data_IF_230643382942
#
_entry.id   IF_230643382942
#
_cell.length_a   1.000
_cell.length_b   1.000
_cell.length_c   1.000
_cell.angle_alpha   90.00
_cell.angle_beta   90.00
_cell.angle_gamma   90.00
#
_symmetry.space_group_name_H-M   'P 1'
#
loop_
_entity.id
_entity.type
_entity.pdbx_description
1 polymer ?
#
# COMPACT_ATOMS: atom_id res chain seq x y z
N UNK A 1 5.51 -2.34 -4.29
CA UNK A 1 5.43 -3.83 -4.42
C UNK A 1 4.20 -4.40 -3.78
N UNK A 2 3.20 -5.00 -4.08
CA UNK A 2 2.30 -6.12 -2.97
C UNK A 2 3.07 -6.60 -2.37
N UNK A 3 4.27 -7.25 -2.59
CA UNK A 3 5.31 -7.88 -1.69
C UNK A 3 6.19 -7.04 -1.70
N UNK A 4 6.89 -6.24 -0.75
CA UNK A 4 8.38 -6.03 -0.19
C UNK A 4 9.16 -7.32 0.34
N UNK A 5 10.37 -7.08 -0.13
CA UNK A 5 11.52 -7.98 0.63
C UNK A 5 12.99 -7.11 1.24
N UNK A 6 13.11 -7.76 2.69
CA UNK A 6 14.15 -6.40 2.82
C UNK A 6 15.44 -6.49 2.05
N UNK A 7 16.53 -5.76 1.99
CA UNK A 7 17.60 -6.36 1.38
C UNK A 7 18.11 -7.19 1.52
N UNK A 8 19.48 -8.11 0.92
CA UNK A 8 20.09 -9.09 1.73
C UNK A 8 21.24 -8.35 2.24
N UNK A 9 21.65 -7.20 1.09
CA UNK A 9 23.30 -6.29 1.31
C UNK A 9 22.04 -5.10 1.48
N UNK A 10 22.27 -4.46 2.91
CA UNK A 10 22.10 -3.28 3.41
C UNK A 10 23.29 -2.37 4.09
N UNK A 11 22.76 -1.30 4.41
CA UNK A 11 23.93 0.03 4.88
C UNK A 11 23.99 -0.06 6.13
N UNK A 12 22.59 -0.42 6.89
CA UNK A 12 22.20 -0.28 8.06
C UNK A 12 21.29 0.76 8.54
N UNK A 13 21.34 2.04 7.57
CA UNK A 13 19.96 3.10 7.71
C UNK A 13 18.81 2.77 7.47
N UNK A 14 18.50 1.21 6.62
CA UNK A 14 17.19 0.78 6.45
C UNK A 14 16.37 1.02 7.52
N UNK A 15 16.60 0.78 8.77
CA UNK A 15 15.97 0.67 9.70
C UNK A 15 15.28 2.10 10.44
N UNK A 16 16.58 3.08 10.08
CA UNK A 16 16.52 4.67 11.02
C UNK A 16 15.46 4.98 9.73
N UNK A 17 15.53 4.31 8.88
CA UNK A 17 14.98 5.50 7.43
C UNK A 17 13.36 4.83 7.54
N UNK A 18 13.31 3.73 7.98
CA UNK A 18 11.48 3.06 7.87
C UNK A 18 11.32 3.69 9.00
N UNK A 19 11.98 4.03 10.40
CA UNK A 19 11.06 5.17 11.49
C UNK A 19 11.10 6.69 10.87
N UNK A 20 12.38 7.18 10.21
CA UNK A 20 11.80 8.58 9.86
C UNK A 20 11.46 9.17 8.98
N UNK A 21 10.93 7.64 8.03
CA UNK A 21 9.87 7.90 7.15
C UNK A 21 8.15 8.59 7.43
N UNK A 22 8.09 8.73 8.39
CA UNK A 22 6.49 8.31 9.02
C UNK A 22 5.51 7.80 8.59
N UNK A 23 5.67 6.46 7.78
CA UNK A 23 5.03 5.81 7.67
C UNK A 23 4.99 4.58 7.58
N UNK A 24 5.59 3.94 8.72
CA UNK A 24 5.28 3.03 9.15
C UNK A 24 4.88 3.24 10.73
N UNK A 25 4.20 2.53 11.56
CA UNK A 25 3.24 3.21 12.90
C UNK A 25 4.38 2.71 13.92
N UNK A 26 5.02 3.26 14.87
CA UNK A 26 5.18 3.45 15.84
C UNK A 26 4.46 3.36 17.54
N UNK A 27 5.68 2.69 18.44
CA UNK A 27 4.01 2.32 19.65
C UNK A 27 5.17 4.07 20.44
N UNK A 28 4.13 5.35 20.87
CA UNK A 28 4.48 6.70 21.27
C UNK A 28 5.19 6.25 22.64
N UNK A 29 4.64 5.02 23.20
CA UNK A 29 4.25 4.15 24.77
C UNK A 29 5.12 3.25 25.07
N UNK A 30 5.61 2.49 26.07
CA UNK A 30 5.46 1.39 26.31
C UNK A 30 4.28 0.75 27.04
N UNK A 31 4.02 -0.02 26.81
CA UNK A 31 2.18 -1.31 26.94
C UNK A 31 2.24 -2.44 26.32
N UNK A 32 0.81 -2.95 26.26
CA UNK A 32 0.62 -4.05 26.46
C UNK A 32 -0.21 -4.12 25.24
N UNK A 33 -0.26 -4.98 24.00
CA UNK A 33 -1.26 -4.88 22.81
C UNK A 33 -2.68 -5.83 23.37
N UNK A 34 -3.26 -5.31 23.36
CA UNK A 34 -4.72 -5.77 23.51
C UNK A 34 -5.41 -6.46 22.58
N UNK A 35 -5.35 -5.63 21.33
CA UNK A 35 -6.05 -6.22 20.79
C UNK A 35 -5.34 -5.94 18.95
N UNK A 36 -5.20 -6.73 17.92
CA UNK A 36 -5.02 -6.49 16.71
C UNK A 36 -5.55 -6.72 15.27
N UNK A 37 -5.96 -5.66 15.12
CA UNK A 37 -7.27 -5.89 13.60
C UNK A 37 -6.54 -6.09 12.53
N UNK A 38 -7.32 -5.77 11.03
CA UNK A 38 -7.01 -4.94 10.09
C UNK A 38 -7.02 -3.37 10.17
N UNK A 39 -7.68 -2.96 10.76
CA UNK A 39 -7.82 -1.29 11.00
C UNK A 39 -7.48 -0.99 11.77
N UNK A 40 -6.90 -1.27 13.03
CA UNK A 40 -6.66 -1.00 14.07
C UNK A 40 -5.81 -1.33 15.15
N UNK A 41 -4.90 -0.76 15.78
CA UNK A 41 -3.94 -2.25 17.39
C UNK A 41 -4.45 -0.93 18.00
N UNK A 42 -4.49 -1.84 19.30
CA UNK A 42 -5.67 -1.35 20.36
C UNK A 42 -4.43 -1.97 21.50
N UNK A 43 -3.89 -1.04 22.53
CA UNK A 43 -3.06 -1.26 23.59
C UNK A 43 -3.23 -0.80 24.70
N UNK A 44 -2.96 -1.50 25.73
CA UNK A 44 -3.01 -0.66 27.31
C UNK A 44 -1.85 -0.02 28.09
N UNK A 45 -2.10 0.78 28.22
CA UNK A 45 -1.38 1.44 29.19
C UNK A 45 -1.80 1.91 30.30
N UNK A 46 -0.80 1.08 31.57
CA UNK A 46 -1.32 1.78 33.21
C UNK A 46 -2.66 1.81 33.28
N UNK A 47 -3.83 0.86 32.77
CA UNK A 47 -5.27 0.53 32.88
C UNK A 47 -5.83 1.28 31.70
N UNK A 48 -5.64 2.34 31.08
CA UNK A 48 -6.11 3.19 29.76
C UNK A 48 -6.10 1.93 28.77
N UNK A 49 -7.01 2.47 27.71
CA UNK A 49 -6.51 1.50 26.07
C UNK A 49 -6.76 2.93 25.52
N UNK A 50 -5.95 2.63 24.95
CA UNK A 50 -5.51 3.55 23.41
C UNK A 50 -5.10 3.16 22.39
N UNK A 51 -5.80 3.20 21.16
CA UNK A 51 -6.09 2.57 19.70
C UNK A 51 -5.57 3.85 18.45
N UNK A 52 -4.76 2.91 17.69
CA UNK A 52 -3.95 3.67 16.56
C UNK A 52 -4.30 3.11 15.45
N UNK A 53 -5.55 4.07 14.39
CA UNK A 53 -5.87 3.56 13.25
C UNK A 53 -4.71 3.26 12.42
N UNK A 54 -5.05 2.31 11.79
CA UNK A 54 -4.01 1.78 10.11
C UNK A 54 -4.72 2.54 8.94
N UNK A 55 -3.70 3.11 8.50
CA UNK A 55 -4.00 3.16 6.96
C UNK A 55 -4.18 2.03 6.21
N UNK A 56 -5.21 2.16 5.56
CA UNK A 56 -5.87 0.77 4.61
C UNK A 56 -6.36 1.01 3.15
N UNK A 57 -5.77 0.60 2.34
CA UNK A 57 -6.32 0.33 0.64
C UNK A 57 -6.18 1.96 -0.02
N UNK A 58 -5.49 2.90 0.56
CA UNK A 58 -5.04 4.36 0.40
C UNK A 58 -4.08 5.00 -0.41
N UNK A 59 -4.81 5.58 -1.36
CA UNK A 59 -3.90 6.53 -2.13
C UNK A 59 -2.97 7.41 -1.52
N UNK A 60 -1.63 7.48 -2.64
CA UNK A 60 -0.74 8.80 -2.42
C UNK A 60 -0.99 9.43 -3.45
N UNK A 61 -0.54 11.12 -3.53
CA UNK A 61 0.09 11.94 -4.32
C UNK A 61 0.53 11.35 -5.52
N UNK A 62 1.01 10.43 -6.08
CA UNK A 62 2.07 9.83 -6.54
C UNK A 62 0.63 8.92 -7.02
N UNK A 63 -0.12 8.36 -6.78
CA UNK A 63 -1.18 7.22 -6.82
C UNK A 63 -0.80 5.52 -6.63
N UNK A 64 0.38 5.78 -5.90
CA UNK A 64 1.26 4.42 -5.46
C UNK A 64 0.11 4.46 -4.61
N UNK A 65 0.06 2.95 -3.84
CA UNK A 65 -0.49 2.05 -2.84
C UNK A 65 0.02 2.44 -1.83
N UNK A 66 -0.77 2.96 -0.61
CA UNK A 66 -0.43 2.73 1.03
C UNK A 66 -1.28 1.99 1.50
N UNK A 67 -0.79 1.29 2.68
CA UNK A 67 -1.43 -0.12 2.96
C UNK A 67 0.08 -0.46 4.15
N UNK A 68 -0.60 -0.44 5.76
CA UNK A 68 -0.27 -0.47 6.91
C UNK A 68 -0.57 -2.00 7.57
N UNK A 69 0.38 -2.56 7.76
CA UNK A 69 0.57 -4.28 7.90
C UNK A 69 0.83 -4.29 9.30
N UNK A 70 -0.39 -4.85 10.97
CA UNK A 70 0.33 -5.03 11.98
C UNK A 70 1.42 -5.90 11.73
N UNK A 71 2.34 -6.12 12.48
CA UNK A 71 3.17 -6.86 13.19
C UNK A 71 3.12 -7.25 14.25
N UNK A 72 2.03 -6.62 15.07
CA UNK A 72 2.44 -7.15 16.56
C UNK A 72 1.22 -8.17 16.82
N UNK A 73 0.98 -9.18 17.90
CA UNK A 73 -0.12 -10.02 18.09
C UNK A 73 -0.79 -9.38 19.41
N UNK A 74 -1.58 -10.13 19.89
CA UNK A 74 -2.59 -9.77 20.95
C UNK A 74 -1.81 -10.43 22.06
N UNK A 75 -1.63 -9.67 23.41
CA UNK A 75 -0.49 -9.97 24.44
C UNK A 75 0.78 -9.51 24.53
N UNK A 76 1.35 -8.89 23.18
CA UNK A 76 2.75 -8.99 23.08
C UNK A 76 2.96 -7.74 24.22
N UNK A 77 4.34 -7.23 24.93
CA UNK A 77 4.60 -6.05 25.55
C UNK A 77 5.24 -5.87 24.37
N UNK A 78 4.95 -3.92 24.22
CA UNK A 78 5.61 -3.14 23.25
C UNK A 78 6.28 -2.08 23.81
N UNK A 79 7.52 -1.89 23.78
CA UNK A 79 8.31 -0.48 24.17
C UNK A 79 8.29 0.69 23.24
N UNK A 80 8.27 1.94 24.11
CA UNK A 80 8.34 2.83 23.15
C UNK A 80 9.49 3.00 21.98
N UNK A 81 9.14 3.86 21.35
CA UNK A 81 9.50 3.80 19.69
C UNK A 81 10.23 2.53 19.13
N UNK A 82 9.14 1.30 19.36
CA UNK A 82 9.10 0.35 18.41
C UNK A 82 7.84 0.07 17.67
N UNK A 83 7.91 -0.58 16.64
CA UNK A 83 7.30 -0.33 14.96
C UNK A 83 6.09 -1.41 15.70
N UNK A 84 5.24 -1.13 15.19
CA UNK A 84 3.85 -1.90 15.38
C UNK A 84 3.20 -2.45 14.11
N UNK A 85 3.46 -1.68 12.96
CA UNK A 85 2.60 -1.85 11.83
C UNK A 85 3.97 -1.27 10.71
N UNK A 86 4.28 -2.09 9.84
CA UNK A 86 5.21 -1.98 8.09
C UNK A 86 4.08 -1.04 7.43
N UNK A 87 4.76 -0.06 6.81
CA UNK A 87 4.05 0.98 6.06
C UNK A 87 3.92 -0.03 4.54
N UNK A 88 4.24 1.05 4.07
CA UNK A 88 4.49 0.55 2.46
C UNK A 88 5.61 1.18 1.89
N UNK A 89 6.12 -0.16 1.29
CA UNK A 89 7.88 -0.60 1.29
C UNK A 89 8.74 -0.43 2.43
N UNK A 90 8.23 -1.30 3.77
CA UNK A 90 8.97 -1.28 4.78
C UNK A 90 8.48 -2.87 4.97
N UNK A 91 9.75 -3.82 5.49
CA UNK A 91 9.28 -5.03 6.01
C UNK A 91 10.22 -5.06 7.11
N UNK A 92 9.44 -5.55 8.58
CA UNK A 92 10.13 -5.89 9.44
C UNK A 92 10.63 -4.81 9.91
N UNK A 93 10.24 -3.30 9.80
CA UNK A 93 10.60 -2.20 10.25
C UNK A 93 12.02 -1.96 9.97
N UNK A 94 12.39 -1.92 8.24
CA UNK A 94 13.45 -1.39 7.77
C UNK A 94 12.77 -1.59 6.49
N UNK A 95 13.75 -0.66 5.80
CA UNK A 95 13.10 0.04 4.30
C UNK A 95 13.46 -1.05 3.29
N UNK A 96 12.33 -0.96 2.23
CA UNK A 96 11.79 -2.62 1.83
C UNK A 96 11.52 -2.37 0.15
N UNK A 97 12.49 -1.40 -0.56
CA UNK A 97 11.72 -1.09 -1.96
C UNK A 97 11.50 -2.02 -2.81
N UNK A 98 12.34 -2.68 -2.44
CA UNK A 98 12.25 -3.85 -4.15
C UNK A 98 11.99 -5.47 -3.49
N UNK A 99 13.13 -6.36 -4.38
CA UNK A 99 13.02 -7.66 -4.43
C UNK A 99 14.32 -8.02 -3.99
N UNK A 100 15.02 -9.59 -3.41
CA UNK A 100 16.20 -9.80 -4.01
C UNK A 100 15.93 -10.73 -5.27
N UNK A 101 16.61 -10.45 -6.15
CA UNK A 101 16.74 -11.28 -7.43
C UNK A 101 17.73 -11.62 -7.60
N UNK A 102 17.72 -13.37 -8.09
CA UNK A 102 19.11 -14.18 -8.79
C UNK A 102 19.73 -13.43 -10.11
N UNK A 103 20.66 -12.71 -10.32
CA UNK A 103 21.02 -11.95 -11.54
C UNK A 103 22.29 -12.65 -12.10
N UNK A 104 22.31 -12.93 -13.48
CA UNK A 104 23.77 -13.89 -13.99
C UNK A 104 24.41 -12.32 -15.16
N UNK A 105 25.34 -12.17 -14.51
CA UNK A 105 26.02 -11.73 -15.23
C UNK A 105 26.90 -11.93 -16.68
N UNK A 106 26.15 -12.03 -17.78
CA UNK A 106 26.54 -12.47 -19.00
C UNK A 106 26.22 -12.02 -20.21
N UNK A 107 26.22 -11.58 -21.44
CA UNK A 107 25.51 -11.32 -22.99
C UNK A 107 24.71 -12.59 -23.12
N UNK A 108 23.20 -12.24 -23.93
CA UNK A 108 22.66 -13.33 -24.03
C UNK A 108 22.06 -12.83 -25.26
N UNK A 109 22.51 -13.19 -26.79
CA UNK A 109 21.76 -13.42 -27.94
C UNK A 109 21.68 -12.00 -28.37
N UNK A 110 22.60 -10.60 -27.82
CA UNK A 110 22.12 -9.70 -28.44
C UNK A 110 20.98 -8.78 -27.55
N UNK A 111 20.01 -9.55 -26.98
CA UNK A 111 18.85 -9.29 -26.30
C UNK A 111 19.29 -7.76 -24.73
N UNK A 112 19.92 -8.30 -24.36
CA UNK A 112 20.59 -7.39 -23.55
C UNK A 112 21.74 -6.73 -23.67
N UNK A 113 21.92 -5.75 -25.05
CA UNK A 113 22.48 -4.91 -25.80
C UNK A 113 22.54 -3.55 -24.48
N UNK A 114 23.65 -3.08 -24.73
CA UNK A 114 23.60 -1.50 -23.67
C UNK A 114 23.04 -1.74 -22.32
N UNK A 115 21.96 -0.91 -22.27
CA UNK A 115 21.14 -0.95 -20.80
C UNK A 115 19.88 -2.34 -20.94
N UNK A 116 19.83 -2.49 -21.90
CA UNK A 116 18.55 -3.52 -21.41
C UNK A 116 19.23 -4.49 -20.82
N UNK A 117 17.65 -4.94 -20.02
CA UNK A 117 17.66 -5.70 -18.68
C UNK A 117 16.43 -6.88 -19.26
N UNK A 118 17.13 -8.41 -19.53
CA UNK A 118 16.55 -9.53 -19.53
C UNK A 118 16.09 -10.10 -18.42
N UNK A 119 14.69 -10.04 -17.98
CA UNK A 119 13.99 -10.85 -17.13
C UNK A 119 12.54 -12.14 -17.11
N UNK A 120 13.14 -13.34 -16.12
CA UNK A 120 12.48 -14.28 -16.56
C UNK A 120 11.33 -13.72 -16.24
N UNK A 121 10.27 -14.87 -16.85
CA UNK A 121 8.76 -14.69 -17.21
C UNK A 121 8.47 -14.96 -15.82
N UNK A 122 8.97 -15.79 -14.96
CA UNK A 122 8.71 -16.21 -13.16
C UNK A 122 7.98 -14.86 -12.76
N UNK A 123 8.88 -13.94 -12.84
CA UNK A 123 8.49 -12.59 -12.37
C UNK A 123 7.06 -12.05 -11.84
N UNK A 124 6.80 -12.35 -13.38
CA UNK A 124 5.49 -11.75 -13.99
C UNK A 124 4.22 -13.23 -13.21
N UNK A 125 4.65 -14.67 -13.67
CA UNK A 125 3.56 -15.81 -13.12
C UNK A 125 3.88 -15.81 -11.42
N UNK A 126 4.54 -15.37 -10.95
CA UNK A 126 5.08 -15.26 -9.31
C UNK A 126 4.44 -14.05 -8.40
N UNK A 127 4.45 -13.08 -9.38
CA UNK A 127 3.60 -11.60 -8.72
C UNK A 127 4.84 -10.98 -8.29
N UNK A 128 5.82 -11.12 -8.46
CA UNK A 128 7.19 -10.91 -7.69
C UNK A 128 7.23 -9.08 -7.71
N UNK A 129 7.31 -8.86 -8.81
CA UNK A 129 7.50 -7.34 -9.24
C UNK A 129 6.43 -6.92 -9.50
N UNK A 130 5.13 -7.06 -9.10
CA UNK A 130 3.45 -6.69 -9.50
C UNK A 130 3.74 -5.75 -8.32
N UNK A 131 2.74 -4.42 -8.31
CA UNK A 131 2.26 -3.42 -8.06
C UNK A 131 1.09 -2.32 -8.22
N UNK A 132 0.05 -2.22 -6.94
CA UNK A 132 -1.09 -1.69 -7.42
C UNK A 132 -0.75 -0.67 -7.40
N UNK A 133 -1.72 0.15 -8.50
CA UNK A 133 -2.03 1.51 -8.50
C UNK A 133 -3.30 1.93 -7.99
N UNK A 134 -3.36 3.48 -7.52
CA UNK A 134 -5.37 3.31 -7.11
C UNK A 134 -5.04 4.93 -7.94
N UNK A 135 -6.31 5.18 -8.79
CA UNK A 135 -6.72 6.36 -9.29
C UNK A 135 -7.95 7.12 -8.98
N UNK A 136 -8.33 8.28 -8.65
CA UNK A 136 -9.10 8.16 -7.87
C UNK A 136 -9.57 9.59 -9.22
N UNK A 137 -10.77 8.96 -9.71
CA UNK A 137 -11.82 9.87 -10.79
C UNK A 137 -12.65 10.62 -9.63
N UNK A 138 -12.60 11.81 -9.94
CA UNK A 138 -13.79 12.76 -9.56
C UNK A 138 -14.32 13.69 -10.54
N UNK A 139 -15.82 13.21 -10.63
CA UNK A 139 -16.60 14.30 -11.08
C UNK A 139 -17.58 14.68 -10.30
N UNK A 140 -17.81 16.29 -10.61
CA UNK A 140 -18.74 17.35 -10.37
C UNK A 140 -20.02 17.79 -10.90
N UNK A 141 -21.13 17.88 -10.46
CA UNK A 141 -22.46 18.29 -11.17
C UNK A 141 -22.48 19.66 -10.72
N UNK A 142 -22.76 20.55 -11.75
CA UNK A 142 -23.18 21.78 -11.48
C UNK A 142 -24.68 22.44 -11.65
N UNK A 143 -24.77 23.46 -11.26
CA UNK A 143 -26.16 24.57 -12.09
C UNK A 143 -25.30 25.20 -12.99
N UNK A 144 -26.18 24.72 -14.32
CA UNK A 144 -26.51 26.00 -15.42
C UNK A 144 -27.41 26.54 -15.43
N UNK A 145 -27.19 27.50 -16.41
CA UNK A 145 -28.51 28.01 -17.17
C UNK A 145 -29.83 27.50 -17.54
N UNK A 146 -29.53 26.42 -18.00
CA UNK A 146 -30.17 25.20 -18.35
C UNK A 146 -30.62 24.71 -17.62
N UNK A 147 -30.34 24.36 -16.47
CA UNK A 147 -30.32 23.50 -15.51
C UNK A 147 -29.68 23.39 -14.41
N UNK A 148 -30.18 22.33 -13.56
CA UNK A 148 -28.73 21.34 -12.99
C UNK A 148 -28.65 20.33 -13.20
N UNK A 149 -27.51 20.18 -13.45
CA UNK A 149 -26.43 18.92 -14.12
C UNK A 149 -27.20 17.66 -12.62
N UNK A 150 -27.33 15.90 -13.72
CA UNK A 150 -27.61 15.38 -13.02
C UNK A 150 -27.02 13.94 -13.01
N UNK A 151 -26.63 13.01 -12.08
CA UNK A 151 -25.90 12.19 -12.70
C UNK A 151 -26.95 11.07 -12.38
N UNK A 152 -26.94 10.27 -13.37
CA UNK A 152 -28.69 9.23 -13.95
C UNK A 152 -27.38 8.12 -14.64
N UNK A 153 -28.49 7.04 -14.86
CA UNK A 153 -28.51 5.92 -15.73
C UNK A 153 -29.18 6.06 -16.81
N UNK A 154 -30.07 7.25 -16.91
CA UNK A 154 -30.64 7.27 -18.79
C UNK A 154 -30.10 8.24 -19.07
N UNK A 155 -29.40 7.43 -19.95
CA UNK A 155 -28.36 8.47 -20.86
C UNK A 155 -28.87 8.29 -22.05
N UNK A 156 -29.14 9.28 -22.99
CA UNK A 156 -29.77 8.99 -24.00
C UNK A 156 -28.88 8.71 -25.13
N UNK A 157 -29.70 8.27 -26.19
CA UNK A 157 -28.81 7.25 -27.57
C UNK A 157 -27.47 6.60 -27.13
N UNK A 158 -28.03 5.69 -25.66
CA UNK A 158 -26.32 5.10 -25.07
C UNK A 158 -27.09 3.58 -25.37
N UNK A 159 -26.66 2.37 -25.81
CA UNK A 159 -27.29 0.84 -25.41
C UNK A 159 -26.93 0.66 -23.73
N UNK A 160 -28.04 -0.50 -23.95
CA UNK A 160 -28.23 -1.22 -22.49
C UNK A 160 -27.05 -1.83 -22.16
N UNK A 161 -26.36 -2.19 -23.20
CA UNK A 161 -25.14 -3.01 -22.58
C UNK A 161 -23.93 -2.47 -21.99
N UNK A 162 -24.05 -1.19 -22.23
CA UNK A 162 -22.22 -0.14 -21.95
C UNK A 162 -23.20 0.07 -20.20
N UNK A 163 -24.21 0.29 -20.05
CA UNK A 163 -24.93 1.00 -18.54
C UNK A 163 -24.67 -0.42 -17.69
N UNK A 164 -24.58 -1.55 -17.83
CA UNK A 164 -24.76 -2.69 -17.13
C UNK A 164 -24.00 -2.59 -16.07
N UNK A 165 -22.49 -2.13 -15.60
CA UNK A 165 -22.11 -1.90 -14.31
C UNK A 165 -22.06 -1.12 -13.77
N UNK A 166 -23.21 0.46 -13.95
CA UNK A 166 -23.90 1.15 -12.97
C UNK A 166 -24.73 0.67 -12.58
N UNK A 167 -25.04 1.46 -11.54
CA UNK A 167 -25.63 0.96 -10.43
C UNK A 167 -27.09 1.77 -10.39
N UNK A 168 -28.29 2.05 -9.96
CA UNK A 168 -29.41 2.77 -10.21
C UNK A 168 -29.65 4.03 -10.34
N UNK A 169 -28.20 4.50 -9.75
CA UNK A 169 -27.94 6.22 -10.01
C UNK A 169 -27.39 6.74 -10.55
N UNK A 170 -26.46 5.61 -11.66
CA UNK A 170 -25.58 5.83 -12.62
C UNK A 170 -24.11 5.89 -12.13
N UNK A 171 -23.74 5.45 -11.38
CA UNK A 171 -22.16 5.15 -10.52
C UNK A 171 -21.98 3.52 -11.15
#
# INVERSE_FOLDING_TARGET
LCQSEKCIVGTGLEGQTAVDSGFSVIAEHQGKIFYTGSHKISFSRNGNTESIPLVKYQGSNKKTFLHQKSRVQGGQCVKKGQILADGAATVGGELALGKNLLVAYMPWEGYNSEDAVLISERLICEDILTSFYIRKYEIKTYMTNQGAERITKGIPHLETYFLRNLDRNGI
#
